data_IF_638867235591
#
_entry.id   IF_638867235591
#
_cell.length_a   1.000
_cell.length_b   1.000
_cell.length_c   1.000
_cell.angle_alpha   90.00
_cell.angle_beta   90.00
_cell.angle_gamma   90.00
#
_symmetry.space_group_name_H-M   'P 1'
#
loop_
_entity.id
_entity.type
_entity.pdbx_description
1 polymer ?
#
# COMPACT_ATOMS: atom_id res chain seq x y z
N UNK A 1 11.02 8.54 7.68
CA UNK A 1 9.94 8.00 6.85
C UNK A 1 11.35 6.53 6.46
N UNK A 2 10.39 5.69 7.12
CA UNK A 2 11.52 4.27 6.35
C UNK A 2 11.18 3.86 4.69
N UNK A 3 11.77 2.97 3.99
CA UNK A 3 11.69 2.58 3.06
C UNK A 3 10.04 1.68 2.72
N UNK A 4 9.65 1.65 4.18
CA UNK A 4 8.24 0.56 3.44
C UNK A 4 7.37 2.16 3.94
N UNK A 5 7.49 2.89 4.28
CA UNK A 5 6.99 4.28 4.05
C UNK A 5 6.51 4.71 2.57
N UNK A 6 7.83 4.14 1.46
CA UNK A 6 7.94 4.96 0.54
C UNK A 6 6.90 3.81 -0.81
N UNK A 7 7.12 2.51 -0.03
CA UNK A 7 6.30 1.31 -0.42
C UNK A 7 5.14 1.62 -0.71
N UNK A 8 4.38 2.04 0.78
CA UNK A 8 3.11 2.29 1.06
C UNK A 8 2.64 3.26 -0.05
N UNK A 9 3.04 4.16 -0.11
CA UNK A 9 2.92 5.45 -0.48
C UNK A 9 3.06 5.09 -2.38
N UNK A 10 4.05 4.46 -2.95
CA UNK A 10 3.84 4.10 -3.81
C UNK A 10 2.71 3.13 -4.25
N UNK A 11 2.73 1.88 -3.56
CA UNK A 11 1.91 1.26 -3.70
C UNK A 11 0.35 1.82 -3.84
N UNK A 12 -0.18 2.35 -2.83
CA UNK A 12 -1.40 3.63 -2.98
C UNK A 12 -1.33 4.18 -4.12
N UNK A 13 -0.39 4.90 -4.72
CA UNK A 13 -0.51 5.45 -6.18
C UNK A 13 -1.09 4.92 -7.16
N UNK A 14 -0.20 3.50 -7.19
CA UNK A 14 -0.24 2.82 -8.06
C UNK A 14 -1.32 2.45 -8.03
N UNK A 15 -2.42 1.85 -6.77
CA UNK A 15 -3.13 0.91 -7.05
C UNK A 15 -4.71 2.13 -7.47
N UNK A 16 -4.03 3.82 -7.24
CA UNK A 16 -5.05 5.01 -7.13
C UNK A 16 -5.22 5.02 -8.79
N UNK A 17 -3.73 4.95 -9.51
CA UNK A 17 -3.91 5.18 -11.51
C UNK A 17 -4.49 4.01 -11.58
N UNK A 18 -4.68 2.59 -11.39
CA UNK A 18 -4.96 1.08 -11.69
C UNK A 18 -6.25 1.19 -11.80
N UNK A 19 -6.77 1.32 -10.38
CA UNK A 19 -8.37 1.72 -10.04
C UNK A 19 -9.17 2.93 -10.97
N UNK A 20 -8.61 3.91 -11.17
CA UNK A 20 -9.19 4.76 -11.80
C UNK A 20 -9.49 5.14 -13.59
N UNK A 21 -8.19 3.62 -13.85
CA UNK A 21 -8.80 3.07 -15.33
C UNK A 21 -10.25 2.40 -15.79
N UNK A 22 -10.09 1.88 -14.45
CA UNK A 22 -11.27 1.10 -14.59
C UNK A 22 -12.50 1.21 -13.83
N UNK A 23 -12.57 1.99 -12.59
CA UNK A 23 -13.78 2.71 -12.07
C UNK A 23 -13.78 4.18 -12.30
N UNK A 24 -13.24 5.09 -12.96
CA UNK A 24 -12.79 6.58 -12.83
C UNK A 24 -12.52 7.18 -11.24
N UNK A 25 -13.81 7.79 -10.97
CA UNK A 25 -12.87 8.77 -9.76
C UNK A 25 -13.18 7.96 -8.00
N UNK A 26 -14.12 6.77 -8.40
CA UNK A 26 -14.56 6.17 -7.09
C UNK A 26 -13.25 4.69 -6.97
N UNK A 27 -13.09 4.57 -8.96
CA UNK A 27 -12.03 3.64 -8.53
C UNK A 27 -10.98 4.22 -8.32
N UNK A 28 -10.40 5.11 -8.13
CA UNK A 28 -9.10 6.20 -8.14
C UNK A 28 -9.15 5.82 -6.24
N UNK A 29 -10.03 6.40 -5.51
CA UNK A 29 -10.29 6.49 -4.08
C UNK A 29 -9.97 4.80 -3.32
N UNK A 30 -10.95 3.87 -4.18
CA UNK A 30 -10.50 2.48 -3.70
C UNK A 30 -9.20 2.07 -3.85
N UNK A 31 -8.39 2.19 -5.14
CA UNK A 31 -7.45 1.86 -5.23
C UNK A 31 -6.62 2.45 -4.72
N UNK A 32 -6.68 3.37 -4.28
CA UNK A 32 -5.19 4.00 -3.19
C UNK A 32 -5.45 3.31 -1.92
N UNK A 33 -6.38 3.04 -1.12
CA UNK A 33 -6.91 2.40 0.20
C UNK A 33 -6.79 0.76 0.23
N UNK A 34 -6.69 0.37 -1.08
CA UNK A 34 -6.13 -1.42 -1.45
C UNK A 34 -5.26 -1.37 -1.80
N UNK A 35 -4.59 -0.57 -2.31
CA UNK A 35 -3.11 -0.35 -2.48
C UNK A 35 -2.01 -0.11 -0.86
N UNK A 36 -2.34 1.22 -0.27
CA UNK A 36 -1.99 1.36 0.74
C UNK A 36 -2.46 0.21 2.25
N UNK A 37 -3.17 -0.45 1.77
CA UNK A 37 -4.12 -1.60 2.81
C UNK A 37 -3.16 -2.53 3.02
N UNK A 38 -2.88 -2.79 1.87
CA UNK A 38 -1.57 -4.64 1.29
C UNK A 38 -0.32 -4.17 2.01
N UNK A 39 0.21 -2.60 0.99
CA UNK A 39 1.31 -2.54 1.70
C UNK A 39 1.81 -2.21 2.75
N UNK A 40 0.65 -1.58 3.79
CA UNK A 40 1.04 -1.26 5.54
C UNK A 40 1.20 -2.82 6.17
N UNK A 41 -0.12 -3.64 5.70
CA UNK A 41 0.13 -5.25 6.02
C UNK A 41 1.08 -5.64 6.00
N UNK A 42 1.62 -5.50 4.57
CA UNK A 42 3.21 -6.38 4.48
C UNK A 42 4.06 -5.45 5.48
N UNK A 43 4.34 -4.69 5.74
CA UNK A 43 5.34 -3.82 6.19
C UNK A 43 5.11 -4.07 7.70
N UNK A 44 4.21 -4.10 8.28
CA UNK A 44 3.65 -4.74 9.45
C UNK A 44 3.93 -6.50 9.64
N UNK A 45 3.87 -7.15 8.85
CA UNK A 45 4.41 -8.35 8.97
C UNK A 45 6.01 -8.51 9.10
N UNK A 46 6.38 -7.56 8.10
CA UNK A 46 7.73 -7.41 7.61
C UNK A 46 8.79 -7.13 8.86
N UNK A 47 7.84 -6.57 9.86
CA UNK A 47 8.24 -5.69 11.17
C UNK A 47 8.00 -6.86 12.27
N UNK A 48 7.16 -7.58 12.06
CA UNK A 48 6.98 -8.58 13.16
C UNK A 48 7.98 -9.77 12.99
N UNK A 49 8.28 -10.06 11.89
CA UNK A 49 9.37 -11.08 11.58
C UNK A 49 10.74 -10.94 12.25
N UNK A 50 11.27 -9.81 11.81
CA UNK A 50 12.26 -9.00 12.41
C UNK A 50 12.39 -8.54 13.68
N UNK A 51 11.17 -8.97 14.57
CA UNK A 51 11.27 -8.80 15.96
C UNK A 51 11.27 -10.39 16.77
N UNK A 52 11.19 -11.10 15.66
CA UNK A 52 10.97 -12.76 15.89
C UNK A 52 12.48 -13.37 15.95
N UNK A 53 13.37 -12.89 14.99
CA UNK A 53 14.67 -13.09 14.95
C UNK A 53 15.70 -12.48 15.77
N UNK A 54 15.54 -11.69 16.32
CA UNK A 54 16.11 -10.88 18.08
C UNK A 54 15.97 -11.59 19.09
#
# INVERSE_FOLDING_TARGET
MDYKDLVVTASALLGGVLGSTVGGILGLGAGIVVGAGVSAVWAYETDRRNAQET
#
